data_IF_853690271971
#
_entry.id   IF_853690271971
#
_cell.length_a   1.000
_cell.length_b   1.000
_cell.length_c   1.000
_cell.angle_alpha   90.00
_cell.angle_beta   90.00
_cell.angle_gamma   90.00
#
_symmetry.space_group_name_H-M   'P 1'
#
loop_
_entity.id
_entity.type
_entity.pdbx_description
1 polymer ?
#
# COMPACT_ATOMS: atom_id res chain seq x y z
N UNK A 1 0.44 12.21 -15.74
CA UNK A 1 -0.49 11.80 -14.70
C UNK A 1 -1.56 10.81 -14.74
N UNK A 2 -2.22 11.20 -15.62
CA UNK A 2 -3.99 10.20 -15.57
C UNK A 2 -3.77 8.86 -14.86
N UNK A 3 -2.93 8.15 -15.63
CA UNK A 3 -3.00 6.87 -15.21
C UNK A 3 -2.81 6.22 -13.18
N UNK A 4 -1.89 7.02 -12.68
CA UNK A 4 -1.75 7.32 -11.40
C UNK A 4 -3.17 7.72 -10.47
N UNK A 5 -3.23 8.82 -11.23
CA UNK A 5 -5.04 9.37 -10.48
C UNK A 5 -6.43 7.84 -10.56
N UNK A 6 -6.19 7.51 -12.13
CA UNK A 6 -7.36 6.68 -12.14
C UNK A 6 -6.51 5.23 -10.94
N UNK A 7 -5.73 4.79 -10.83
CA UNK A 7 -5.13 4.06 -9.85
C UNK A 7 -5.50 4.22 -8.34
N UNK A 8 -5.23 5.74 -7.90
CA UNK A 8 -5.49 6.17 -6.45
C UNK A 8 -6.98 6.05 -6.34
N UNK A 9 -7.84 6.76 -7.71
CA UNK A 9 -9.60 6.57 -7.33
C UNK A 9 -9.92 4.85 -7.37
N UNK A 10 -9.76 4.42 -7.78
CA UNK A 10 -9.86 3.12 -7.84
C UNK A 10 -9.84 1.84 -6.84
N UNK A 11 -8.63 2.38 -6.04
CA UNK A 11 -8.36 1.45 -5.20
C UNK A 11 -8.25 2.14 -3.27
N UNK A 12 -8.39 3.68 -3.31
CA UNK A 12 -8.77 4.26 -2.72
C UNK A 12 -10.17 4.91 -2.16
N UNK A 13 -10.13 6.27 -2.93
CA UNK A 13 -11.50 6.74 -3.21
C UNK A 13 -12.65 6.26 -3.34
N UNK A 14 -12.82 5.31 -3.94
CA UNK A 14 -14.02 4.40 -4.61
C UNK A 14 -14.57 3.35 -3.45
N UNK A 15 -13.94 3.14 -2.68
CA UNK A 15 -13.48 2.56 -1.32
C UNK A 15 -13.40 2.70 -0.01
N UNK A 16 -12.89 3.98 -0.06
CA UNK A 16 -13.25 4.85 1.50
C UNK A 16 -13.81 6.24 1.40
N UNK A 17 -14.58 7.01 2.12
CA UNK A 17 -15.43 7.96 2.39
C UNK A 17 -14.40 9.00 3.21
N UNK A 18 -14.46 10.09 2.73
CA UNK A 18 -13.22 11.57 2.79
C UNK A 18 -14.46 12.06 3.23
N UNK A 19 -14.23 12.22 4.49
CA UNK A 19 -14.62 13.09 5.28
C UNK A 19 -14.32 14.80 5.57
N UNK A 20 -12.89 14.63 5.33
CA UNK A 20 -12.59 16.05 5.18
C UNK A 20 -11.44 16.49 4.25
N UNK A 21 -10.88 17.52 3.86
CA UNK A 21 -9.46 17.83 3.27
C UNK A 21 -8.17 17.39 3.97
N UNK A 22 -8.58 17.12 5.28
CA UNK A 22 -7.10 16.82 6.73
C UNK A 22 -7.58 15.52 6.30
N UNK A 23 -9.04 14.85 6.66
CA UNK A 23 -8.61 12.82 5.97
C UNK A 23 -8.09 13.10 5.29
N UNK A 24 -8.29 13.37 3.17
CA UNK A 24 -7.88 13.25 2.56
C UNK A 24 -6.07 13.39 2.05
N UNK A 25 -5.58 14.33 3.19
CA UNK A 25 -4.14 14.42 3.05
C UNK A 25 -3.22 13.08 3.89
N UNK A 26 -4.42 12.52 5.04
CA UNK A 26 -3.45 11.74 5.78
C UNK A 26 -4.20 10.38 5.38
N UNK A 27 -4.95 10.03 4.15
CA UNK A 27 -5.17 9.18 3.71
C UNK A 27 -4.02 8.77 2.67
N UNK A 28 -4.03 9.66 1.52
CA UNK A 28 -2.98 10.01 0.96
C UNK A 28 -1.74 9.65 0.88
N UNK A 29 -1.10 10.01 1.88
CA UNK A 29 -0.48 10.17 2.26
C UNK A 29 0.10 8.68 3.15
N UNK A 30 -0.34 8.23 3.81
CA UNK A 30 -0.59 6.21 3.68
C UNK A 30 -0.08 5.80 2.45
N UNK A 31 -1.20 6.37 1.86
CA UNK A 31 -1.21 5.45 0.45
C UNK A 31 0.37 5.57 -0.04
N UNK A 32 0.17 6.80 -0.26
CA UNK A 32 2.02 7.28 -0.89
C UNK A 32 3.34 6.25 -0.50
N UNK A 33 3.32 6.07 0.69
CA UNK A 33 3.98 5.14 1.47
C UNK A 33 3.65 3.86 1.15
N UNK A 34 2.81 2.99 1.20
CA UNK A 34 2.64 2.07 0.73
C UNK A 34 3.07 1.87 -0.62
N UNK A 35 1.98 2.59 -1.73
CA UNK A 35 2.53 2.57 -3.38
C UNK A 35 4.11 2.71 -3.48
N UNK A 36 4.75 3.48 -2.76
CA UNK A 36 6.26 3.35 -3.01
C UNK A 36 7.27 2.40 -2.32
N UNK A 37 6.68 2.12 -1.15
CA UNK A 37 7.06 1.36 0.20
C UNK A 37 7.12 -0.29 -0.02
N UNK A 38 6.08 -0.59 -0.47
CA UNK A 38 5.64 -2.32 -0.09
C UNK A 38 4.62 -2.38 -1.24
N UNK A 39 3.75 -1.83 -2.04
CA UNK A 39 3.17 -1.94 -3.04
C UNK A 39 3.84 -2.94 -4.33
N UNK A 40 3.47 -4.44 -4.66
CA UNK A 40 3.88 -5.13 -5.70
C UNK A 40 3.25 -4.12 -7.46
N UNK A 41 4.92 -4.19 -8.17
CA UNK A 41 4.77 -3.73 -9.06
C UNK A 41 4.73 -4.59 -10.58
N UNK A 42 4.15 -4.42 -11.49
CA UNK A 42 4.09 -5.98 -12.37
C UNK A 42 5.41 -5.10 -13.23
N UNK A 43 5.43 -4.61 -13.66
CA UNK A 43 6.31 -4.00 -14.43
C UNK A 43 7.73 -3.67 -13.69
N UNK A 44 7.94 -4.07 -12.78
CA UNK A 44 9.16 -4.04 -11.66
C UNK A 44 9.29 -5.51 -11.00
N UNK A 45 8.91 -6.16 -11.65
CA UNK A 45 9.43 -7.40 -10.98
C UNK A 45 8.67 -7.74 -10.07
N UNK A 46 7.32 -7.14 -9.53
CA UNK A 46 6.77 -7.34 -7.98
C UNK A 46 7.58 -6.49 -7.08
N UNK A 47 8.45 -5.69 -7.60
CA UNK A 47 9.48 -4.79 -6.24
C UNK A 47 8.89 -3.32 -6.61
N UNK A 48 8.48 -3.12 -4.84
CA UNK A 48 7.78 -1.26 -5.15
C UNK A 48 9.44 -0.05 -5.72
N UNK A 49 8.92 0.61 -5.59
CA UNK A 49 9.96 1.75 -6.37
C UNK A 49 11.21 2.01 -5.08
N UNK A 50 10.85 2.17 -4.09
CA UNK A 50 11.46 2.23 -2.40
C UNK A 50 11.11 1.24 -1.54
N UNK A 51 11.74 -0.10 -1.70
CA UNK A 51 11.54 -1.05 -0.76
C UNK A 51 11.92 -0.69 0.29
N UNK A 52 10.71 -0.44 1.33
CA UNK A 52 11.27 -0.36 2.88
C UNK A 52 11.31 -1.62 3.81
N UNK A 53 11.04 -3.01 3.20
CA UNK A 53 11.09 -4.08 3.78
C UNK A 53 12.22 -5.19 2.73
N UNK A 54 12.69 -6.35 3.02
CA UNK A 54 12.73 -7.40 2.13
C UNK A 54 11.22 -7.67 1.87
N UNK A 55 11.72 -8.58 0.64
CA UNK A 55 10.46 -9.63 -0.07
C UNK A 55 10.18 -10.63 0.82
N UNK A 56 8.77 -10.83 1.52
CA UNK A 56 8.65 -11.85 2.26
C UNK A 56 8.75 -12.78 1.92
N UNK A 57 9.51 -13.54 1.74
CA UNK A 57 9.35 -15.46 1.73
C UNK A 57 8.56 -15.86 1.83
N UNK A 58 7.36 -16.63 1.73
CA UNK A 58 6.29 -17.29 2.21
C UNK A 58 6.56 -18.93 2.42
N UNK A 59 8.44 -19.23 2.41
CA UNK A 59 8.88 -20.33 2.65
C UNK A 59 9.01 -20.69 4.14
N UNK A 60 9.07 -19.44 5.27
CA UNK A 60 9.04 -19.11 6.69
C UNK A 60 7.75 -19.18 7.25
N UNK A 61 7.49 -19.92 8.38
CA UNK A 61 7.17 -20.23 9.43
C UNK A 61 5.58 -19.08 9.74
N UNK A 62 6.28 -18.11 10.14
CA UNK A 62 6.04 -16.71 10.68
C UNK A 62 6.14 -15.77 9.59
N UNK A 63 4.49 -15.41 8.96
CA UNK A 63 4.50 -13.67 8.51
C UNK A 63 3.24 -13.11 9.33
N UNK A 64 3.88 -11.59 9.38
CA UNK A 64 2.82 -10.79 9.86
C UNK A 64 2.20 -9.85 9.15
N UNK A 65 0.45 -9.79 9.23
CA UNK A 65 -0.01 -8.78 8.53
C UNK A 65 -0.38 -7.70 9.09
N UNK A 66 0.01 -6.60 8.58
CA UNK A 66 -0.46 -5.28 8.88
C UNK A 66 -0.93 -5.01 8.35
N UNK A 67 -2.92 -4.27 8.95
CA UNK A 67 -3.49 -3.54 7.99
C UNK A 67 -2.95 -2.22 8.28
N UNK A 68 -3.60 -1.51 6.56
CA UNK A 68 -3.27 0.23 6.55
C UNK A 68 -4.35 0.72 5.84
N UNK A 69 -4.60 1.76 6.23
CA UNK A 69 -5.46 2.59 5.60
C UNK A 69 -7.15 2.31 6.41
N UNK A 70 -7.41 1.81 7.61
CA UNK A 70 -8.26 1.11 8.19
C UNK A 70 -8.59 -0.18 7.76
N UNK A 71 -7.31 -1.02 7.44
CA UNK A 71 -7.84 -2.56 6.67
C UNK A 71 -7.80 -2.54 5.38
N UNK A 72 -8.47 -1.54 4.89
CA UNK A 72 -8.59 -1.52 3.15
C UNK A 72 -7.01 -2.36 2.33
N UNK A 73 -6.12 -2.25 2.97
CA UNK A 73 -5.02 -2.61 2.24
C UNK A 73 -4.20 -3.26 3.56
N UNK A 74 -4.12 -4.88 3.38
CA UNK A 74 -3.07 -5.04 4.07
C UNK A 74 -1.56 -5.62 3.58
N UNK A 75 -0.83 -4.94 4.24
CA UNK A 75 0.78 -5.00 4.24
C UNK A 75 1.31 -6.53 4.86
N UNK A 76 2.40 -7.40 4.21
CA UNK A 76 2.56 -8.98 4.81
C UNK A 76 4.70 -8.54 5.05
N UNK A 77 5.03 -9.13 5.93
CA UNK A 77 5.96 -8.49 6.48
C UNK A 77 6.49 -10.06 7.07
N UNK A 78 7.99 -10.31 7.25
CA UNK A 78 8.59 -11.40 8.00
C UNK A 78 8.29 -11.24 9.59
N UNK A 79 7.89 -12.05 10.33
CA UNK A 79 7.74 -11.98 11.51
C UNK A 79 9.09 -11.81 12.16
N UNK A 80 9.68 -10.88 13.13
CA UNK A 80 11.04 -10.80 13.60
C UNK A 80 11.64 -12.12 14.39
#
# INVERSE_FOLDING_TARGET
AERFVRTLRAELTDRLLIFSQRHLRVVLAQYIRHYNGQRPHRARDLRPPQPTHPKADLSYEQITRRPVLGGLINEYERAA
#
